data_IF_018875365825
#
_entry.id   IF_018875365825
#
_cell.length_a   1.000
_cell.length_b   1.000
_cell.length_c   1.000
_cell.angle_alpha   90.00
_cell.angle_beta   90.00
_cell.angle_gamma   90.00
#
_symmetry.space_group_name_H-M   'P 1'
#
loop_
_entity.id
_entity.type
_entity.pdbx_description
1 polymer ?
#
# COMPACT_ATOMS: atom_id res chain seq x y z
N UNK A 1 -8.46 -7.50 21.72
CA UNK A 1 -9.70 -8.59 21.53
C UNK A 1 -11.26 -7.37 21.03
N UNK A 2 -11.14 -7.17 19.52
CA UNK A 2 -12.59 -6.71 19.34
C UNK A 2 -13.74 -7.57 19.89
N UNK A 3 -14.30 -7.68 21.10
CA UNK A 3 -14.84 -9.16 21.48
C UNK A 3 -16.69 -8.79 20.99
N UNK A 4 -16.50 -7.73 20.67
CA UNK A 4 -17.83 -7.86 19.75
C UNK A 4 -18.32 -6.79 19.08
N UNK A 5 -18.58 -7.11 17.71
CA UNK A 5 -19.05 -5.97 17.17
C UNK A 5 -20.52 -5.41 17.20
N UNK A 6 -20.41 -4.94 18.10
CA UNK A 6 -21.86 -4.92 19.21
C UNK A 6 -22.89 -3.68 17.96
N UNK A 7 -22.16 -2.76 17.62
CA UNK A 7 -22.71 -1.40 16.83
C UNK A 7 -22.75 -1.47 15.15
N UNK A 8 -22.41 -2.62 14.77
CA UNK A 8 -21.61 -3.13 12.91
C UNK A 8 -21.10 -1.75 12.58
N UNK A 9 -20.30 -1.01 13.25
CA UNK A 9 -19.86 0.21 12.87
C UNK A 9 -18.22 -0.23 12.51
N UNK A 10 -17.97 0.91 11.01
CA UNK A 10 -17.38 0.39 10.16
C UNK A 10 -15.75 0.83 11.13
N UNK A 11 -15.68 1.67 11.85
CA UNK A 11 -14.80 2.15 13.10
C UNK A 11 -14.23 0.53 13.98
N UNK A 12 -15.06 -0.14 14.17
CA UNK A 12 -15.09 -1.22 14.90
C UNK A 12 -13.59 -2.23 14.21
N UNK A 13 -14.03 -1.95 13.00
CA UNK A 13 -12.85 -2.39 12.26
C UNK A 13 -11.38 -2.31 12.31
N UNK A 14 -10.91 -0.64 12.54
CA UNK A 14 -9.83 -0.11 13.04
C UNK A 14 -9.48 0.18 13.96
N UNK A 15 -10.11 -0.57 15.04
CA UNK A 15 -10.03 -0.30 16.95
C UNK A 15 -8.46 -1.23 16.32
N UNK A 16 -7.27 -0.40 16.83
CA UNK A 16 -5.90 -1.39 17.21
C UNK A 16 -5.34 -1.34 16.23
N UNK A 17 -5.91 -0.87 14.94
CA UNK A 17 -4.78 -0.75 13.38
C UNK A 17 -3.68 0.38 14.00
N UNK A 18 -2.56 0.03 12.91
CA UNK A 18 -1.60 0.96 13.39
C UNK A 18 -2.04 1.81 12.37
N UNK A 19 -1.29 2.99 12.31
CA UNK A 19 -1.72 4.16 10.98
C UNK A 19 -1.21 3.77 9.81
N UNK A 20 -1.65 4.00 9.12
CA UNK A 20 -1.63 3.41 7.36
C UNK A 20 -0.51 4.13 6.90
N UNK A 21 0.98 3.80 7.24
CA UNK A 21 2.09 4.33 6.41
C UNK A 21 2.38 4.39 5.22
N UNK A 22 2.50 5.77 4.65
CA UNK A 22 2.58 5.43 2.85
C UNK A 22 4.16 5.19 2.59
N UNK A 23 3.70 4.40 1.37
CA UNK A 23 5.11 3.91 0.62
C UNK A 23 5.29 4.76 -0.53
N UNK A 24 6.22 5.23 -0.88
CA UNK A 24 6.34 6.04 -2.05
C UNK A 24 6.65 5.36 -3.31
N UNK A 25 5.65 5.82 -4.53
CA UNK A 25 5.98 4.93 -5.72
C UNK A 25 6.76 5.06 -6.18
N UNK A 26 7.78 5.80 -6.00
CA UNK A 26 9.08 6.25 -7.08
C UNK A 26 10.19 5.63 -6.12
N UNK A 27 9.99 4.60 -4.60
CA UNK A 27 10.94 3.53 -4.21
C UNK A 27 10.86 2.65 -4.75
N UNK A 28 12.12 1.74 -4.61
CA UNK A 28 12.31 0.42 -5.17
C UNK A 28 12.04 -0.73 -5.20
N UNK A 29 11.78 -1.84 -5.48
CA UNK A 29 11.22 -3.22 -5.34
C UNK A 29 12.17 -3.32 -4.13
N UNK A 30 13.73 -3.20 -3.69
CA UNK A 30 14.22 -3.41 -2.80
C UNK A 30 13.76 -3.14 -1.59
N UNK A 31 13.47 -1.85 -1.80
CA UNK A 31 12.63 -0.85 -0.66
C UNK A 31 11.64 -1.61 0.21
N UNK A 32 10.79 -2.11 -0.96
CA UNK A 32 9.60 -2.31 -0.91
C UNK A 32 9.60 -4.05 -0.07
N UNK A 33 10.67 -5.45 -0.52
CA UNK A 33 11.05 -6.15 0.06
C UNK A 33 11.10 -5.79 1.24
N UNK A 34 12.19 -4.90 1.65
CA UNK A 34 12.53 -4.65 3.21
C UNK A 34 11.22 -4.05 3.83
N UNK A 35 10.65 -3.46 3.34
CA UNK A 35 9.09 -3.04 4.33
C UNK A 35 8.46 -3.89 4.32
N UNK A 36 8.18 -4.95 3.37
CA UNK A 36 7.55 -5.97 3.44
C UNK A 36 7.39 -6.69 5.07
N UNK A 37 8.93 -7.19 5.15
CA UNK A 37 9.42 -7.82 6.20
C UNK A 37 8.96 -7.67 7.50
N UNK A 38 8.83 -6.33 7.38
CA UNK A 38 8.58 -5.49 9.04
C UNK A 38 7.10 -5.16 8.96
N UNK A 39 6.34 -5.22 7.90
CA UNK A 39 4.63 -5.09 7.30
C UNK A 39 4.03 -6.36 8.25
N UNK A 40 3.14 -5.56 9.51
CA UNK A 40 1.97 -6.54 10.01
C UNK A 40 1.03 -6.61 9.16
N UNK A 41 0.48 -6.18 8.08
CA UNK A 41 -1.02 -5.97 7.70
C UNK A 41 -0.85 -7.33 6.38
N UNK A 42 0.31 -7.21 6.22
CA UNK A 42 0.77 -8.24 4.96
C UNK A 42 0.61 -7.57 3.38
N UNK A 43 0.47 -5.98 3.42
CA UNK A 43 0.70 -5.37 2.18
C UNK A 43 0.82 -3.81 2.79
N UNK A 44 1.43 -3.34 1.76
CA UNK A 44 2.22 -1.93 1.77
C UNK A 44 1.41 -1.34 0.96
N UNK A 45 0.70 0.00 1.28
CA UNK A 45 -0.35 0.83 0.66
C UNK A 45 0.91 1.88 -0.04
N UNK A 46 0.62 2.08 -1.50
CA UNK A 46 1.86 2.80 -2.63
C UNK A 46 1.20 4.25 -2.57
N UNK A 47 1.77 5.54 -2.66
CA UNK A 47 1.45 6.29 -2.90
C UNK A 47 2.56 7.48 -3.89
N UNK A 48 1.42 8.57 -4.87
CA UNK A 48 2.47 9.45 -4.98
C UNK A 48 2.95 10.41 -4.13
N UNK A 49 3.78 11.20 -4.57
CA UNK A 49 4.44 11.99 -3.90
C UNK A 49 3.80 13.12 -2.75
N UNK A 50 4.10 13.40 -1.77
CA UNK A 50 3.13 14.13 -1.46
C UNK A 50 3.23 15.59 -1.51
N UNK A 51 1.87 16.18 -1.72
CA UNK A 51 2.26 18.09 -2.48
C UNK A 51 2.65 18.74 -1.22
N UNK A 52 3.67 19.89 -0.87
CA UNK A 52 3.82 20.46 -0.03
C UNK A 52 2.70 21.23 0.73
N UNK A 53 2.15 20.92 2.05
CA UNK A 53 1.17 21.35 2.48
C UNK A 53 0.73 20.46 3.30
N UNK A 54 -0.86 21.05 3.72
CA UNK A 54 -1.66 20.21 4.69
C UNK A 54 -2.41 19.99 3.50
N UNK A 55 -2.90 18.40 3.58
CA UNK A 55 -3.61 17.52 2.19
C UNK A 55 -5.11 17.66 2.93
N UNK A 56 -6.37 17.34 2.50
CA UNK A 56 -7.46 16.89 2.66
C UNK A 56 -7.50 15.12 2.33
N UNK A 57 -8.69 14.59 3.04
CA UNK A 57 -8.43 12.94 2.75
C UNK A 57 -8.63 12.51 1.35
N UNK A 58 -9.93 13.31 0.49
CA UNK A 58 -9.77 13.25 -0.58
C UNK A 58 -8.73 13.57 -1.77
N UNK A 59 -8.11 14.48 -1.23
CA UNK A 59 -6.66 14.85 -2.32
C UNK A 59 -5.66 13.98 -1.89
N UNK A 60 -5.81 13.06 -0.76
CA UNK A 60 -4.74 11.98 0.02
C UNK A 60 -5.17 10.99 -1.07
N UNK A 61 -6.43 10.36 -1.16
CA UNK A 61 -7.19 9.20 -1.83
C UNK A 61 -6.68 9.52 -3.06
N UNK A 62 -6.51 10.27 -3.59
CA UNK A 62 -6.42 10.97 -5.21
C UNK A 62 -4.80 10.22 -5.34
N UNK A 63 -3.64 10.25 -4.63
CA UNK A 63 -2.32 9.97 -4.39
C UNK A 63 -2.56 8.42 -4.50
N UNK A 64 -3.33 8.24 -3.69
CA UNK A 64 -3.03 6.63 -3.66
C UNK A 64 -2.77 5.84 -5.11
N UNK A 65 -2.20 4.71 -5.67
CA UNK A 65 -1.40 4.10 -6.15
C UNK A 65 -2.39 2.41 -6.29
N UNK A 66 -1.97 2.03 -5.14
CA UNK A 66 -1.99 0.54 -5.29
C UNK A 66 -1.58 -0.10 -3.74
N UNK A 67 -1.52 -1.34 -4.12
CA UNK A 67 -1.18 -2.18 -2.13
C UNK A 67 -0.54 -2.82 -3.31
N UNK A 68 1.19 -3.53 -2.72
CA UNK A 68 2.06 -4.04 -2.93
C UNK A 68 2.43 -5.73 -1.79
N UNK A 69 2.03 -6.37 -2.03
CA UNK A 69 2.22 -7.71 -1.13
C UNK A 69 3.51 -8.32 -1.71
N UNK A 70 3.76 -9.63 -0.88
CA UNK A 70 4.80 -10.36 -1.60
C UNK A 70 4.27 -11.28 -2.39
N UNK A 71 3.47 -11.76 -3.06
CA UNK A 71 2.80 -11.77 -3.55
C UNK A 71 3.25 -11.14 -5.76
N UNK A 72 3.13 -9.83 -5.48
CA UNK A 72 3.27 -8.93 -6.82
C UNK A 72 4.53 -8.66 -7.16
N UNK A 73 5.38 -8.89 -5.83
CA UNK A 73 7.30 -8.61 -5.52
C UNK A 73 7.71 -10.42 -6.60
N UNK A 74 7.07 -11.16 -6.20
CA UNK A 74 7.50 -12.69 -6.55
C UNK A 74 6.73 -12.73 -8.30
N UNK A 75 5.83 -11.98 -8.71
CA UNK A 75 5.01 -12.15 -10.28
C UNK A 75 6.22 -11.47 -10.68
N UNK A 76 6.48 -10.35 -10.65
CA UNK A 76 7.55 -8.77 -10.96
C UNK A 76 8.96 -9.76 -11.40
N UNK A 77 9.33 -10.65 -9.79
CA UNK A 77 10.67 -11.03 -10.11
C UNK A 77 11.09 -12.20 -11.29
N UNK A 78 9.53 -12.96 -11.06
CA UNK A 78 9.47 -13.98 -12.37
C UNK A 78 9.23 -13.53 -13.49
N UNK A 79 9.69 -11.95 -13.84
CA UNK A 79 9.14 -11.91 -15.50
C UNK A 79 10.69 -12.26 -16.07
N UNK A 80 10.61 -12.61 -17.23
CA UNK A 80 11.96 -12.63 -18.09
C UNK A 80 12.89 -11.42 -17.71
N UNK A 81 12.99 -10.28 -18.31
CA UNK A 81 13.08 -8.85 -18.29
C UNK A 81 13.87 -8.81 -16.20
N UNK A 82 13.23 -9.39 -15.56
CA UNK A 82 13.53 -9.68 -14.02
C UNK A 82 14.56 -10.75 -13.75
N UNK A 83 14.59 -11.21 -14.85
CA UNK A 83 15.22 -12.89 -14.72
C UNK A 83 16.75 -12.42 -15.08
N UNK A 84 16.80 -11.79 -16.40
CA UNK A 84 18.06 -11.49 -17.09
C UNK A 84 18.89 -10.60 -16.51
N UNK A 85 18.51 -9.48 -15.69
CA UNK A 85 19.52 -8.39 -14.70
C UNK A 85 18.29 -8.54 -13.60
N UNK A 86 18.80 -9.02 -12.39
CA UNK A 86 17.83 -9.02 -11.47
C UNK A 86 18.28 -8.02 -10.33
N UNK A 87 19.32 -7.19 -10.96
CA UNK A 87 19.93 -6.39 -9.74
C UNK A 87 19.18 -4.81 -10.93
N UNK A 88 19.10 -4.87 -11.97
CA UNK A 88 18.16 -3.71 -12.76
C UNK A 88 16.59 -4.29 -11.54
N UNK A 89 16.41 -5.17 -11.82
CA UNK A 89 14.94 -5.53 -11.35
C UNK A 89 14.98 -4.95 -9.70
N UNK A 90 15.41 -5.17 -8.80
CA UNK A 90 15.59 -4.95 -7.60
C UNK A 90 15.68 -3.31 -7.11
N UNK A 91 16.03 -2.37 -8.50
CA UNK A 91 16.32 -1.01 -8.53
C UNK A 91 14.79 -0.39 -9.27
N UNK A 92 14.12 -0.71 -9.62
CA UNK A 92 12.91 -0.82 -10.36
C UNK A 92 11.96 0.37 -9.44
N UNK A 93 11.52 1.05 -10.01
CA UNK A 93 10.13 1.69 -9.28
C UNK A 93 9.10 0.80 -8.54
N UNK A 94 8.68 0.99 -7.62
CA UNK A 94 7.33 0.23 -7.26
C UNK A 94 5.93 0.69 -8.38
N UNK A 95 6.01 1.99 -8.76
CA UNK A 95 4.89 2.09 -9.79
C UNK A 95 5.22 1.62 -11.67
N UNK A 96 6.25 1.16 -11.41
CA UNK A 96 6.42 0.04 -12.88
C UNK A 96 5.81 -1.47 -12.56
N UNK A 97 5.70 -1.52 -11.41
CA UNK A 97 5.24 -3.09 -10.81
C UNK A 97 3.74 -3.23 -10.61
N UNK A 98 3.37 -2.27 -10.29
CA UNK A 98 1.72 -2.24 -9.84
C UNK A 98 0.70 -1.37 -10.87
N UNK A 99 -0.23 -2.26 -11.04
CA UNK A 99 -1.22 -1.16 -11.94
C UNK A 99 -2.17 -0.54 -11.02
N UNK A 100 -2.19 1.00 -11.44
CA UNK A 100 -2.71 1.63 -10.39
C UNK A 100 -4.73 1.51 -10.09
N UNK A 101 -4.89 1.02 -8.90
CA UNK A 101 -6.19 0.95 -8.48
C UNK A 101 -7.08 1.66 -7.62
N UNK A 102 -7.57 2.96 -8.12
CA UNK A 102 -7.59 3.70 -6.96
C UNK A 102 -9.38 3.12 -6.08
N UNK A 103 -9.64 2.24 -6.25
CA UNK A 103 -11.19 1.71 -6.34
C UNK A 103 -10.60 0.72 -4.94
N UNK A 104 -9.53 -0.03 -4.55
CA UNK A 104 -9.38 -0.57 -3.44
C UNK A 104 -8.84 0.18 -1.91
N UNK A 105 -8.77 1.85 -2.03
CA UNK A 105 -8.81 2.27 -1.28
C UNK A 105 -10.51 3.18 -1.28
N UNK A 106 -10.64 3.02 0.38
CA UNK A 106 -12.29 4.58 0.53
C UNK A 106 -11.91 4.70 1.62
N UNK A 107 -12.12 6.07 1.74
CA UNK A 107 -12.26 6.95 2.57
C UNK A 107 -13.80 6.54 3.40
N UNK A 108 -14.16 6.16 4.35
CA UNK A 108 -15.45 5.82 5.09
C UNK A 108 -14.96 6.64 6.29
N UNK A 109 -16.59 7.12 7.12
CA UNK A 109 -16.55 7.65 8.19
C UNK A 109 -16.63 5.87 9.14
N UNK A 110 -16.34 6.50 10.37
CA UNK A 110 -15.84 5.73 11.34
C UNK A 110 -17.56 5.28 11.84
N UNK A 111 -18.42 5.97 12.09
CA UNK A 111 -19.68 5.66 12.12
C UNK A 111 -20.77 5.11 11.37
N UNK A 112 -20.08 5.29 10.03
CA UNK A 112 -20.79 4.13 9.28
C UNK A 112 -20.75 2.71 9.52
N UNK A 113 -22.65 2.35 9.51
CA UNK A 113 -22.75 0.73 9.62
C UNK A 113 -23.11 0.09 8.04
#
# INVERSE_FOLDING_TARGET
>A
MAAVFLYHVVGDLTVGKPELVEFCETETVESAIRALVTCTEGGIPVWKKQPKGVESGVAKQQRFVGIVNSMDIVAFLARESSLVDREAALRTPVSEMIVPNNSVLKLVDAGTR
#
